data_IF_708316256951
#
_entry.id   IF_708316256951
#
_cell.length_a   1.000
_cell.length_b   1.000
_cell.length_c   1.000
_cell.angle_alpha   90.00
_cell.angle_beta   90.00
_cell.angle_gamma   90.00
#
_symmetry.space_group_name_H-M   'P 1'
#
loop_
_entity.id
_entity.type
_entity.pdbx_description
1 polymer ?
#
# COMPACT_ATOMS: atom_id res chain seq x y z
N UNK A 1 27.07 19.19 -43.12
CA UNK A 1 27.04 19.88 -41.87
C UNK A 1 26.01 20.55 -40.83
N UNK A 2 24.98 20.18 -41.63
CA UNK A 2 23.94 21.13 -41.05
C UNK A 2 22.93 19.77 -40.71
N UNK A 3 23.08 18.81 -40.68
CA UNK A 3 21.52 17.97 -40.23
C UNK A 3 22.10 17.17 -38.78
N UNK A 4 22.89 17.64 -38.12
CA UNK A 4 23.08 17.17 -36.40
C UNK A 4 22.68 17.85 -35.81
N UNK A 5 22.13 18.96 -35.85
CA UNK A 5 21.69 20.09 -34.89
C UNK A 5 20.41 19.77 -34.68
N UNK A 6 20.02 19.10 -35.35
CA UNK A 6 17.56 19.51 -35.20
C UNK A 6 17.54 18.76 -34.61
N UNK A 7 17.98 17.38 -33.72
CA UNK A 7 17.59 16.52 -32.89
C UNK A 7 17.45 16.95 -31.90
N UNK A 8 18.04 18.21 -31.17
CA UNK A 8 18.22 18.36 -29.93
C UNK A 8 16.97 19.84 -29.61
N UNK A 9 16.32 20.09 -30.41
CA UNK A 9 15.19 20.63 -30.14
C UNK A 9 13.82 20.62 -29.41
N UNK A 10 13.58 21.16 -28.45
CA UNK A 10 11.87 20.81 -28.05
C UNK A 10 10.94 20.88 -29.01
N UNK A 11 9.65 19.72 -28.96
CA UNK A 11 8.83 19.48 -30.47
C UNK A 11 8.01 20.93 -30.55
N UNK A 12 7.79 21.83 -29.78
CA UNK A 12 7.52 23.25 -29.88
C UNK A 12 8.40 24.32 -30.80
N UNK A 13 9.56 24.04 -30.71
CA UNK A 13 10.21 25.26 -32.05
C UNK A 13 10.29 24.15 -33.64
N UNK A 14 10.19 23.52 -33.24
CA UNK A 14 10.32 22.05 -34.98
C UNK A 14 8.72 22.24 -35.98
N UNK A 15 8.02 22.88 -34.58
CA UNK A 15 6.36 23.15 -35.30
C UNK A 15 6.57 24.96 -35.84
N UNK A 16 7.46 25.45 -34.73
CA UNK A 16 7.16 26.85 -34.95
C UNK A 16 7.88 27.79 -36.41
N UNK A 17 9.20 26.24 -36.56
CA UNK A 17 10.18 26.77 -37.57
C UNK A 17 9.50 26.08 -39.21
N UNK A 18 8.82 25.32 -38.89
CA UNK A 18 7.81 24.77 -40.48
C UNK A 18 6.55 25.49 -40.79
N UNK A 19 6.18 26.52 -39.81
CA UNK A 19 5.04 27.76 -39.92
C UNK A 19 5.78 28.57 -40.50
N UNK A 20 7.09 28.78 -40.01
CA UNK A 20 7.54 29.93 -40.82
C UNK A 20 8.20 30.12 -41.74
N UNK A 21 8.97 28.88 -42.33
CA UNK A 21 9.26 28.32 -43.64
C UNK A 21 8.67 28.27 -45.05
N UNK A 22 7.62 27.82 -44.16
CA UNK A 22 6.36 27.66 -45.59
C UNK A 22 5.35 28.64 -45.92
N UNK A 23 5.76 29.96 -45.87
CA UNK A 23 5.15 31.38 -46.85
C UNK A 23 6.31 31.73 -47.22
N UNK A 24 7.43 31.65 -48.89
CA UNK A 24 7.79 31.87 -49.36
C UNK A 24 7.29 31.73 -51.13
N UNK A 25 5.79 32.61 -51.10
CA UNK A 25 5.28 33.36 -52.08
C UNK A 25 3.96 33.66 -52.15
N UNK A 26 4.05 35.00 -53.05
CA UNK A 26 3.28 36.20 -53.07
C UNK A 26 2.87 37.19 -52.18
N UNK A 27 4.34 38.26 -52.49
CA UNK A 27 3.31 39.21 -52.07
C UNK A 27 3.11 40.33 -53.27
N UNK A 28 2.09 40.61 -53.37
CA UNK A 28 1.53 41.78 -54.07
C UNK A 28 1.69 43.05 -52.95
N UNK A 29 1.67 44.32 -53.37
CA UNK A 29 2.08 45.86 -52.78
C UNK A 29 1.28 46.56 -51.96
N UNK A 30 0.24 45.64 -51.46
CA UNK A 30 -0.77 46.65 -50.55
C UNK A 30 -0.95 45.75 -49.00
N UNK A 31 0.17 46.08 -48.22
CA UNK A 31 0.07 46.03 -46.65
C UNK A 31 1.33 46.29 -45.42
N UNK A 32 2.12 47.39 -45.72
CA UNK A 32 3.19 47.79 -45.28
C UNK A 32 2.84 47.61 -43.60
N UNK A 33 1.33 48.77 -43.74
CA UNK A 33 0.90 48.69 -42.07
C UNK A 33 -0.07 47.32 -41.46
N UNK A 34 -0.49 46.73 -42.81
CA UNK A 34 -1.14 45.30 -42.04
C UNK A 34 -0.30 44.39 -41.40
N UNK A 35 0.94 44.04 -42.49
CA UNK A 35 1.87 43.13 -41.90
C UNK A 35 2.58 44.22 -40.59
N UNK A 36 3.13 45.35 -40.34
CA UNK A 36 3.41 45.79 -39.21
C UNK A 36 2.41 45.54 -38.02
N UNK A 37 1.11 45.73 -37.69
CA UNK A 37 0.54 45.29 -37.26
C UNK A 37 0.01 43.68 -36.64
N UNK A 38 0.04 42.94 -37.85
CA UNK A 38 0.56 41.67 -37.38
C UNK A 38 1.64 40.98 -36.61
N UNK A 39 2.51 41.73 -37.34
CA UNK A 39 4.17 41.58 -36.48
C UNK A 39 4.15 42.02 -35.10
N UNK A 40 3.08 43.40 -35.00
CA UNK A 40 3.13 44.03 -33.14
C UNK A 40 2.54 43.06 -32.54
N UNK A 41 1.17 42.91 -33.16
CA UNK A 41 0.20 41.78 -32.62
C UNK A 41 0.69 40.35 -31.83
N UNK A 42 1.71 40.00 -32.67
CA UNK A 42 2.10 39.04 -32.62
C UNK A 42 3.33 38.52 -31.74
N UNK A 43 4.33 39.86 -31.36
CA UNK A 43 5.39 40.36 -30.73
C UNK A 43 4.28 40.36 -29.34
N UNK A 44 3.35 41.35 -29.15
CA UNK A 44 2.85 41.16 -27.85
C UNK A 44 2.09 40.12 -27.35
N UNK A 45 1.73 38.86 -28.31
CA UNK A 45 1.10 37.90 -27.84
C UNK A 45 2.84 37.14 -27.20
N UNK A 46 3.59 37.07 -27.92
CA UNK A 46 4.84 36.59 -27.53
C UNK A 46 5.16 37.14 -26.03
N UNK A 47 5.74 38.15 -25.76
CA UNK A 47 5.90 39.23 -24.68
C UNK A 47 5.04 38.39 -23.40
N UNK A 48 3.76 39.23 -23.78
CA UNK A 48 2.37 38.53 -23.06
C UNK A 48 2.18 36.55 -22.83
N UNK A 49 3.07 35.78 -23.52
CA UNK A 49 3.09 34.51 -23.15
C UNK A 49 4.47 34.50 -22.46
N UNK A 50 5.52 34.95 -22.21
CA UNK A 50 6.57 34.58 -21.83
C UNK A 50 6.55 35.49 -20.61
N UNK A 51 5.70 36.52 -20.28
CA UNK A 51 5.87 37.51 -18.93
C UNK A 51 4.77 37.21 -18.00
N UNK A 52 3.57 37.82 -18.82
CA UNK A 52 2.61 36.86 -17.62
C UNK A 52 1.96 36.15 -17.25
N UNK A 53 2.75 34.59 -18.41
CA UNK A 53 2.31 33.41 -18.06
C UNK A 53 3.24 32.84 -16.72
N UNK A 54 4.58 33.74 -16.47
CA UNK A 54 5.65 33.13 -15.31
C UNK A 54 4.88 34.12 -14.30
N UNK A 55 4.38 35.60 -14.22
CA UNK A 55 3.88 36.08 -13.51
C UNK A 55 2.67 35.73 -12.78
N UNK A 56 1.43 35.19 -13.42
CA UNK A 56 0.58 34.10 -13.38
C UNK A 56 0.72 33.22 -12.79
N UNK A 57 1.66 32.31 -13.58
CA UNK A 57 2.41 31.32 -12.45
C UNK A 57 3.04 31.68 -11.11
N UNK A 58 3.78 32.58 -10.46
CA UNK A 58 3.81 32.92 -9.62
C UNK A 58 2.92 33.13 -8.80
N UNK A 59 2.01 34.05 -9.06
CA UNK A 59 0.98 34.93 -8.48
C UNK A 59 0.01 33.11 -7.96
N UNK A 60 -0.39 32.43 -8.61
CA UNK A 60 -1.16 30.77 -8.55
C UNK A 60 -0.53 30.16 -7.49
N UNK A 61 0.95 30.32 -7.58
CA UNK A 61 2.02 29.63 -6.90
C UNK A 61 1.60 30.31 -5.44
N UNK A 62 2.32 31.80 -5.01
CA UNK A 62 1.63 32.40 -4.00
C UNK A 62 0.12 32.08 -3.48
N UNK A 63 -0.58 31.99 -3.76
CA UNK A 63 -2.16 31.93 -3.38
C UNK A 63 -2.28 30.55 -3.60
N UNK A 64 -1.62 30.08 -4.03
CA UNK A 64 -2.42 27.99 -3.85
C UNK A 64 -1.28 27.52 -2.93
N UNK A 65 0.04 27.84 -2.90
CA UNK A 65 1.15 27.38 -2.03
C UNK A 65 1.22 27.78 -0.58
N UNK A 66 0.72 29.02 0.04
CA UNK A 66 0.85 29.57 1.82
C UNK A 66 0.64 28.29 2.30
N UNK A 67 0.00 27.57 2.04
CA UNK A 67 -0.70 25.93 2.35
C UNK A 67 0.40 24.93 1.85
N UNK A 68 1.14 24.60 1.12
CA UNK A 68 2.31 23.62 0.85
C UNK A 68 3.90 24.30 2.11
N UNK A 69 4.32 25.37 1.71
CA UNK A 69 5.09 25.97 2.47
C UNK A 69 4.81 25.43 4.07
N UNK A 70 3.81 25.85 4.36
CA UNK A 70 3.25 25.36 6.21
C UNK A 70 3.08 24.37 6.54
N UNK A 71 2.77 23.29 5.38
CA UNK A 71 2.64 21.78 5.17
C UNK A 71 3.79 21.28 5.31
N UNK A 72 4.83 21.86 5.02
CA UNK A 72 5.75 21.45 4.77
C UNK A 72 6.98 21.78 6.40
N UNK A 73 6.87 23.00 6.53
CA UNK A 73 7.43 23.39 7.50
C UNK A 73 6.73 23.02 8.86
N UNK A 74 5.55 23.17 8.83
CA UNK A 74 5.11 21.80 10.08
C UNK A 74 4.93 20.66 9.65
N UNK A 75 4.91 19.70 8.63
CA UNK A 75 5.36 18.77 9.00
C UNK A 75 6.90 18.34 9.40
N UNK A 76 7.70 19.52 8.70
CA UNK A 76 9.11 19.17 9.11
C UNK A 76 9.58 19.36 11.13
N UNK A 77 8.62 20.53 11.32
CA UNK A 77 8.27 20.70 12.80
C UNK A 77 7.81 19.49 13.66
N UNK A 78 6.51 18.93 13.32
CA UNK A 78 5.85 17.98 13.70
C UNK A 78 6.30 16.90 13.80
N UNK A 79 7.66 16.82 12.70
CA UNK A 79 8.67 15.03 12.77
C UNK A 79 9.30 15.87 13.56
N UNK A 80 9.95 16.45 13.74
CA UNK A 80 10.82 16.85 15.07
C UNK A 80 10.43 16.47 16.41
N UNK A 81 9.19 17.38 16.51
CA UNK A 81 8.32 17.15 17.81
C UNK A 81 7.89 15.56 17.81
N UNK A 82 7.79 15.04 17.02
CA UNK A 82 7.43 14.05 17.18
C UNK A 82 8.56 12.38 17.12
N UNK A 83 9.67 13.18 16.50
CA UNK A 83 11.20 12.16 16.83
C UNK A 83 11.41 12.19 18.70
N UNK A 84 11.06 13.83 18.55
CA UNK A 84 11.41 14.26 20.18
C UNK A 84 10.34 13.45 21.50
N UNK A 85 8.90 13.52 20.77
CA UNK A 85 8.12 12.57 21.31
C UNK A 85 8.33 10.99 21.71
N UNK A 86 8.35 10.42 20.38
CA UNK A 86 8.88 9.03 20.18
C UNK A 86 9.76 8.37 20.49
N UNK A 87 11.18 9.35 21.17
CA UNK A 87 12.48 9.39 21.71
C UNK A 87 11.93 9.32 23.24
N UNK A 88 10.85 10.28 23.86
CA UNK A 88 10.37 9.93 25.10
C UNK A 88 10.06 8.18 25.46
N UNK A 89 11.39 7.40 26.07
CA UNK A 89 10.59 6.24 26.68
C UNK A 89 9.32 6.29 27.41
N UNK A 90 8.91 6.82 28.64
CA UNK A 90 7.69 6.95 28.76
C UNK A 90 6.85 6.90 27.82
N UNK A 91 6.20 7.69 26.68
CA UNK A 91 5.09 7.48 25.82
C UNK A 91 5.08 5.90 25.12
N UNK A 92 6.47 5.19 24.81
CA UNK A 92 6.61 4.03 24.56
C UNK A 92 6.53 2.78 25.86
N UNK A 93 6.97 3.72 26.82
CA UNK A 93 6.38 2.18 28.14
C UNK A 93 4.79 2.31 28.39
N UNK A 94 3.51 3.32 28.08
CA UNK A 94 2.63 3.11 28.72
C UNK A 94 1.92 1.76 27.78
N UNK A 95 1.95 1.33 27.05
CA UNK A 95 1.74 -0.33 26.81
C UNK A 95 2.32 -1.16 28.17
N UNK A 96 2.16 -1.52 29.23
CA UNK A 96 2.67 -2.14 29.74
C UNK A 96 2.09 -3.48 29.89
N UNK A 97 3.34 -4.16 28.93
CA UNK A 97 3.33 -6.01 28.41
C UNK A 97 4.37 -6.63 29.03
N UNK A 98 3.80 -7.33 29.71
CA UNK A 98 4.64 -8.60 30.82
C UNK A 98 4.94 -9.30 29.44
N UNK A 99 6.25 -9.48 29.39
CA UNK A 99 7.19 -10.35 28.22
C UNK A 99 6.30 -11.95 28.11
N UNK A 100 5.97 -12.51 29.24
CA UNK A 100 5.51 -13.88 29.67
C UNK A 100 3.76 -14.16 29.11
N UNK A 101 3.09 -12.99 28.72
CA UNK A 101 1.52 -12.74 28.20
C UNK A 101 1.76 -13.09 26.76
N UNK A 102 2.84 -12.66 26.00
CA UNK A 102 3.13 -12.48 24.51
C UNK A 102 2.92 -13.76 23.88
N UNK A 103 3.50 -14.84 24.39
CA UNK A 103 3.17 -15.96 24.14
C UNK A 103 2.18 -16.96 24.16
N UNK A 104 1.20 -16.63 25.46
CA UNK A 104 0.28 -16.84 24.97
C UNK A 104 -0.84 -15.96 24.36
N UNK A 105 -0.48 -14.43 24.81
CA UNK A 105 -1.59 -13.84 23.37
C UNK A 105 -1.08 -14.24 22.48
N UNK A 106 0.09 -14.77 21.76
CA UNK A 106 0.45 -15.30 20.36
C UNK A 106 -0.15 -16.57 20.01
N UNK A 107 -0.35 -17.30 20.70
CA UNK A 107 -1.02 -19.04 20.59
C UNK A 107 -2.37 -18.75 20.60
N UNK A 108 -3.45 -17.84 21.59
CA UNK A 108 -4.34 -17.12 21.39
C UNK A 108 -5.02 -16.80 20.18
N UNK A 109 -3.95 -16.02 19.59
CA UNK A 109 -4.54 -15.14 18.54
C UNK A 109 -4.23 -15.54 17.63
N UNK A 110 -3.23 -16.58 16.90
CA UNK A 110 -3.22 -17.91 16.37
C UNK A 110 -4.17 -18.77 16.11
N UNK A 111 -4.08 -18.76 17.75
CA UNK A 111 -5.58 -20.20 17.31
C UNK A 111 -6.76 -20.24 16.64
N UNK A 112 -7.14 -18.38 16.99
CA UNK A 112 -8.75 -17.96 16.44
C UNK A 112 -8.31 -18.05 14.80
N UNK A 113 -7.40 -17.76 14.55
CA UNK A 113 -7.17 -17.55 13.08
C UNK A 113 -6.91 -19.10 12.52
N UNK A 114 -6.79 -20.13 12.59
CA UNK A 114 -6.82 -21.70 12.96
C UNK A 114 -8.33 -22.43 12.70
N UNK A 115 -9.20 -21.66 13.64
CA UNK A 115 -10.11 -22.39 13.61
C UNK A 115 -11.39 -21.66 12.82
N UNK A 116 -11.33 -20.57 12.39
CA UNK A 116 -11.87 -19.87 11.11
C UNK A 116 -11.76 -20.39 9.74
N UNK A 117 -10.41 -20.96 9.73
CA UNK A 117 -10.10 -21.57 8.51
C UNK A 117 -9.86 -23.16 8.08
N UNK A 118 -10.45 -23.76 9.26
CA UNK A 118 -10.48 -25.45 9.30
C UNK A 118 -11.33 -25.45 8.07
N UNK A 119 -11.98 -24.20 7.67
CA UNK A 119 -13.19 -24.52 6.07
C UNK A 119 -12.17 -24.85 5.47
N UNK A 120 -12.11 -26.59 4.84
CA UNK A 120 -11.74 -27.02 3.24
C UNK A 120 -10.33 -26.16 2.82
N UNK A 121 -9.02 -26.83 2.66
CA UNK A 121 -8.04 -26.64 2.16
C UNK A 121 -8.10 -26.37 0.78
N UNK A 122 -7.76 -24.99 0.43
CA UNK A 122 -8.31 -24.45 -1.02
C UNK A 122 -7.52 -25.00 -2.28
N UNK A 123 -8.40 -25.46 -2.97
CA UNK A 123 -7.97 -25.75 -4.52
C UNK A 123 -6.71 -25.30 -4.74
N UNK A 124 -5.74 -25.82 -5.43
CA UNK A 124 -5.47 -25.38 -6.05
C UNK A 124 -4.74 -25.29 -7.76
N UNK A 125 -5.01 -24.20 -8.17
CA UNK A 125 -5.73 -23.98 -9.69
C UNK A 125 -3.87 -23.62 -9.93
N UNK A 126 -4.29 -24.44 -11.70
CA UNK A 126 -2.94 -24.20 -12.48
C UNK A 126 -2.84 -22.41 -12.91
N UNK A 127 -1.86 -21.85 -13.44
CA UNK A 127 -1.63 -20.43 -13.71
C UNK A 127 -2.48 -20.73 -15.21
N UNK A 128 -2.51 -21.48 -15.64
CA UNK A 128 -3.14 -20.90 -16.94
C UNK A 128 -4.92 -20.89 -16.74
N UNK A 129 -5.56 -21.56 -15.76
CA UNK A 129 -6.68 -21.60 -15.30
C UNK A 129 -6.92 -20.21 -14.63
N UNK A 130 -6.05 -19.87 -13.87
CA UNK A 130 -5.91 -18.18 -13.11
C UNK A 130 -6.15 -17.50 -14.57
N UNK A 131 -5.19 -17.70 -15.09
CA UNK A 131 -4.92 -16.60 -16.26
C UNK A 131 -6.75 -16.23 -17.45
N UNK A 132 -7.01 -17.81 -17.69
CA UNK A 132 -8.29 -17.73 -18.04
C UNK A 132 -9.21 -17.14 -16.75
N UNK A 133 -9.68 -17.23 -15.92
CA UNK A 133 -10.58 -16.47 -14.80
C UNK A 133 -9.98 -15.44 -14.91
N UNK A 134 -9.35 -14.88 -14.65
CA UNK A 134 -8.80 -12.96 -14.65
C UNK A 134 -9.36 -12.45 -16.11
N UNK A 135 -9.47 -13.08 -17.08
CA UNK A 135 -9.64 -12.98 -18.71
C UNK A 135 -11.57 -12.97 -18.59
N UNK A 136 -11.80 -14.20 -18.53
CA UNK A 136 -13.33 -13.83 -18.12
C UNK A 136 -14.29 -13.06 -17.46
N UNK A 137 -13.66 -12.79 -16.18
CA UNK A 137 -14.21 -11.80 -15.04
C UNK A 137 -13.72 -10.42 -15.55
N UNK A 138 -12.65 -9.88 -16.21
CA UNK A 138 -12.32 -8.79 -17.03
C UNK A 138 -11.77 -8.06 -15.41
N UNK A 139 -10.68 -9.39 -14.54
CA UNK A 139 -9.90 -8.76 -13.46
C UNK A 139 -8.37 -8.45 -14.22
N UNK A 140 -7.89 -7.01 -14.68
CA UNK A 140 -6.54 -6.65 -14.75
C UNK A 140 -5.86 -5.72 -14.04
N UNK A 141 -4.39 -5.66 -13.61
CA UNK A 141 -3.94 -4.56 -12.72
C UNK A 141 -3.81 -3.52 -12.77
N UNK A 142 -4.03 -3.16 -14.88
CA UNK A 142 -4.24 -1.87 -15.42
C UNK A 142 -5.43 -1.53 -15.04
N UNK A 143 -6.70 -2.03 -15.06
CA UNK A 143 -7.99 -1.35 -14.61
C UNK A 143 -8.36 -1.31 -13.21
N UNK A 144 -7.79 -1.81 -12.13
CA UNK A 144 -7.58 -1.43 -11.25
C UNK A 144 -6.95 -0.46 -10.30
N UNK A 145 -5.88 -0.14 -11.25
CA UNK A 145 -5.03 1.16 -11.04
C UNK A 145 -5.92 2.10 -11.61
N UNK A 146 -6.24 2.06 -12.92
CA UNK A 146 -7.65 3.66 -13.19
C UNK A 146 -8.63 3.25 -12.48
N UNK A 147 -9.21 2.30 -12.58
CA UNK A 147 -10.57 2.55 -11.68
C UNK A 147 -11.26 2.62 -10.05
N UNK A 148 -9.53 1.91 -9.19
CA UNK A 148 -9.38 2.17 -8.02
C UNK A 148 -10.55 1.23 -7.66
N UNK A 149 -10.95 -0.01 -7.82
CA UNK A 149 -11.54 -0.64 -7.93
C UNK A 149 -11.00 -2.24 -8.14
N UNK A 150 -10.96 -3.61 -7.19
CA UNK A 150 -10.52 -4.47 -7.23
C UNK A 150 -11.54 -5.37 -7.70
N UNK A 151 -11.77 -6.18 -7.97
CA UNK A 151 -12.85 -8.12 -7.99
C UNK A 151 -12.17 -8.83 -6.95
N UNK A 152 -13.40 -8.84 -5.74
CA UNK A 152 -12.89 -10.44 -4.80
C UNK A 152 -12.43 -11.25 -5.69
N UNK A 153 -11.20 -12.01 -5.60
CA UNK A 153 -10.54 -13.13 -6.36
C UNK A 153 -10.55 -14.15 -5.13
N UNK A 154 -11.00 -15.34 -4.52
CA UNK A 154 -10.82 -16.32 -3.76
C UNK A 154 -9.91 -17.27 -4.60
N UNK A 155 -8.76 -17.13 -4.10
CA UNK A 155 -7.54 -17.91 -4.21
C UNK A 155 -6.82 -18.54 -3.18
N UNK A 156 -7.29 -20.03 -2.89
CA UNK A 156 -7.00 -20.36 -1.82
C UNK A 156 -5.07 -20.80 -2.06
N UNK A 157 -4.40 -21.08 -2.60
CA UNK A 157 -3.24 -21.38 -2.81
C UNK A 157 -2.61 -20.78 -4.00
N UNK A 158 -1.02 -20.32 -4.05
CA UNK A 158 -0.02 -20.04 -5.00
C UNK A 158 0.14 -21.57 -5.58
N UNK A 159 -0.63 -20.81 -7.61
CA UNK A 159 0.14 -22.03 -8.52
C UNK A 159 1.44 -22.44 -8.56
N UNK A 160 1.74 -23.83 -8.23
CA UNK A 160 3.02 -24.10 -8.76
C UNK A 160 4.15 -23.71 -9.68
N UNK A 161 3.46 -23.96 -11.05
CA UNK A 161 3.90 -22.66 -12.06
C UNK A 161 4.68 -21.43 -11.95
N UNK A 162 4.07 -20.64 -10.58
CA UNK A 162 4.98 -19.70 -10.50
C UNK A 162 6.46 -19.19 -10.89
N UNK A 163 6.77 -21.05 -10.16
CA UNK A 163 8.58 -20.85 -10.05
C UNK A 163 8.52 -21.03 -11.56
N UNK A 164 8.32 -21.12 -12.68
CA UNK A 164 8.72 -22.30 -13.54
C UNK A 164 8.01 -20.74 -14.88
N UNK A 165 7.57 -19.51 -14.49
CA UNK A 165 7.48 -18.31 -14.95
C UNK A 165 8.55 -17.81 -15.77
N UNK A 166 9.24 -18.15 -16.68
CA UNK A 166 10.58 -17.24 -16.66
C UNK A 166 10.46 -15.74 -17.06
N UNK A 167 9.29 -14.99 -17.91
CA UNK A 167 8.73 -13.88 -17.81
C UNK A 167 8.65 -13.37 -16.16
N UNK A 168 9.39 -12.69 -15.38
CA UNK A 168 9.38 -11.86 -14.76
C UNK A 168 8.38 -10.73 -14.31
N UNK A 169 7.70 -10.02 -15.37
CA UNK A 169 6.97 -9.58 -15.62
C UNK A 169 5.47 -10.01 -15.34
N UNK A 170 5.61 -10.76 -16.31
CA UNK A 170 4.65 -11.74 -16.11
C UNK A 170 3.85 -12.48 -14.79
N UNK A 171 5.16 -12.88 -14.45
CA UNK A 171 5.35 -13.59 -12.93
C UNK A 171 4.70 -12.88 -11.74
N UNK A 172 4.87 -11.36 -11.97
CA UNK A 172 4.70 -10.48 -10.98
C UNK A 172 3.54 -10.00 -10.87
N UNK A 173 2.95 -10.22 -12.08
CA UNK A 173 1.29 -9.22 -12.39
C UNK A 173 0.45 -10.58 -11.81
N UNK A 174 0.77 -12.02 -12.03
CA UNK A 174 0.09 -12.79 -11.70
C UNK A 174 0.39 -13.13 -10.28
N UNK A 175 0.95 -13.00 -9.29
CA UNK A 175 1.43 -12.95 -8.01
C UNK A 175 -0.05 -12.05 -7.63
N UNK A 176 0.54 -10.31 -7.87
CA UNK A 176 0.25 -9.19 -7.36
C UNK A 176 -1.61 -9.33 -7.35
N UNK A 177 -2.22 -10.10 -8.68
CA UNK A 177 -3.36 -10.60 -8.96
C UNK A 177 -3.98 -11.32 -7.87
N UNK A 178 -2.87 -12.72 -7.51
CA UNK A 178 -3.72 -13.39 -6.50
C UNK A 178 -3.83 -12.60 -4.94
N UNK A 179 -2.57 -12.02 -4.98
CA UNK A 179 -2.69 -11.19 -3.35
C UNK A 179 -3.20 -9.72 -3.12
N UNK A 180 -3.71 -9.38 -3.77
CA UNK A 180 -4.01 -8.18 -3.66
C UNK A 180 -5.49 -8.08 -3.01
N UNK A 181 -6.08 -8.96 -3.81
CA UNK A 181 -7.61 -8.93 -3.50
C UNK A 181 -7.57 -9.25 -2.17
N UNK A 182 -7.02 -10.28 -1.57
CA UNK A 182 -6.83 -10.77 0.04
C UNK A 182 -6.20 -9.84 0.86
N UNK A 183 -5.48 -8.82 0.65
CA UNK A 183 -5.22 -7.83 1.20
C UNK A 183 -6.09 -6.75 1.58
N UNK A 184 -6.99 -6.60 0.54
CA UNK A 184 -8.00 -5.79 0.62
C UNK A 184 -9.61 -6.17 1.15
N UNK A 185 -9.89 -7.38 1.06
CA UNK A 185 -10.51 -7.90 2.08
C UNK A 185 -10.23 -7.83 3.07
N UNK A 186 -9.19 -8.48 3.53
CA UNK A 186 -8.66 -8.23 5.31
C UNK A 186 -8.84 -7.16 5.46
N UNK A 187 -7.71 -5.83 4.67
CA UNK A 187 -8.17 -4.36 4.90
C UNK A 187 -9.85 -3.95 5.10
N UNK A 188 -10.44 -4.08 4.36
CA UNK A 188 -11.96 -4.01 4.31
C UNK A 188 -12.51 -4.61 5.41
N UNK A 189 -12.38 -5.38 6.19
CA UNK A 189 -12.73 -5.99 7.24
C UNK A 189 -12.89 -5.26 8.35
N UNK A 190 -11.31 -4.87 8.51
CA UNK A 190 -10.48 -3.80 9.41
C UNK A 190 -11.66 -2.19 9.53
N UNK A 191 -11.46 -1.93 8.17
CA UNK A 191 -12.56 -0.75 8.02
C UNK A 191 -13.55 -0.58 8.69
N UNK A 192 -14.75 -1.99 8.26
CA UNK A 192 -15.64 -1.99 9.10
C UNK A 192 -15.94 -1.99 10.22
N UNK A 193 -14.92 -2.64 11.29
CA UNK A 193 -14.88 -3.01 12.56
C UNK A 193 -14.35 -1.41 12.56
N UNK A 194 -13.53 -0.89 12.24
CA UNK A 194 -12.83 0.54 12.82
C UNK A 194 -14.43 1.74 12.90
N UNK A 195 -14.92 1.78 11.60
CA UNK A 195 -16.38 2.40 11.61
C UNK A 195 -17.32 2.19 12.68
N UNK A 196 -17.66 0.80 13.11
CA UNK A 196 -18.19 0.36 13.90
C UNK A 196 -17.79 0.52 15.48
N UNK A 197 -15.81 0.76 15.52
CA UNK A 197 -15.64 1.16 16.88
C UNK A 197 -16.20 2.98 16.82
N UNK A 198 -15.94 3.49 15.74
CA UNK A 198 -16.39 5.09 16.59
C UNK A 198 -17.66 5.31 16.30
N UNK A 199 -18.77 4.40 16.00
CA UNK A 199 -19.86 4.49 15.91
C UNK A 199 -20.30 4.10 17.47
N UNK A 200 -19.67 3.60 17.56
CA UNK A 200 -20.00 2.89 19.46
C UNK A 200 -19.46 3.85 20.16
N UNK A 201 -18.03 4.54 19.75
CA UNK A 201 -17.82 5.77 20.53
C UNK A 201 -18.10 6.94 20.46
N UNK A 202 -19.21 7.13 19.63
CA UNK A 202 -19.93 8.37 19.45
C UNK A 202 -21.12 8.42 20.23
N UNK A 203 -21.69 6.91 20.47
CA UNK A 203 -22.71 6.91 21.31
C UNK A 203 -22.76 7.34 23.07
N UNK A 204 -23.66 7.88 23.80
CA UNK A 204 -23.53 8.86 24.84
C UNK A 204 -23.82 7.33 25.77
N UNK A 205 -24.50 6.17 25.41
CA UNK A 205 -24.70 4.70 26.33
C UNK A 205 -24.39 3.50 25.10
N UNK A 206 -23.70 3.02 25.39
CA UNK A 206 -22.99 1.32 24.78
C UNK A 206 -24.20 0.11 25.58
N UNK A 207 -25.02 -0.02 23.85
CA UNK A 207 -25.44 -1.56 24.59
C UNK A 207 -24.66 -2.41 24.93
N UNK A 208 -25.59 -3.60 25.76
CA UNK A 208 -24.84 -4.98 26.62
C UNK A 208 -23.89 -5.58 24.62
N UNK A 209 -24.35 -5.72 24.00
CA UNK A 209 -23.89 -6.09 22.40
C UNK A 209 -22.84 -5.22 21.84
N UNK A 210 -22.67 -4.09 22.27
CA UNK A 210 -21.67 -3.08 22.30
C UNK A 210 -20.30 -3.33 23.03
N UNK A 211 -20.69 -3.42 24.15
CA UNK A 211 -19.55 -3.60 25.05
C UNK A 211 -19.08 -5.62 24.82
N UNK A 212 -20.17 -6.24 24.80
CA UNK A 212 -19.73 -7.41 23.77
C UNK A 212 -18.84 -7.57 22.78
N UNK A 213 -19.36 -6.42 22.06
CA UNK A 213 -17.95 -6.60 20.86
C UNK A 213 -16.66 -5.70 20.99
N UNK A 214 -16.64 -4.94 21.97
CA UNK A 214 -15.54 -4.29 22.29
C UNK A 214 -14.70 -5.15 23.47
N UNK A 215 -15.05 -6.12 24.48
CA UNK A 215 -14.82 -6.78 24.76
C UNK A 215 -14.29 -8.09 23.72
N UNK A 216 -14.77 -8.53 22.53
CA UNK A 216 -13.97 -8.73 21.99
C UNK A 216 -13.02 -8.29 20.79
N UNK A 217 -13.12 -7.44 20.86
CA UNK A 217 -11.72 -6.40 19.84
C UNK A 217 -10.51 -5.90 20.87
N UNK A 218 -10.94 -5.91 22.07
CA UNK A 218 -9.75 -5.59 23.66
C UNK A 218 -9.00 -7.12 23.15
N UNK A 219 -9.75 -8.39 22.92
CA UNK A 219 -8.90 -9.74 22.96
C UNK A 219 -8.68 -9.76 22.35
N UNK A 220 -9.56 -9.67 20.61
CA UNK A 220 -8.56 -9.99 19.43
C UNK A 220 -7.41 -9.00 19.22
N UNK A 221 -6.90 -7.59 19.29
CA UNK A 221 -6.13 -6.88 19.68
C UNK A 221 -4.45 -7.14 20.77
N UNK A 222 -5.17 -7.96 21.67
CA UNK A 222 -4.17 -8.15 22.96
C UNK A 222 -3.69 -7.20 23.69
N UNK A 223 -5.11 -6.68 23.91
CA UNK A 223 -5.40 -5.47 25.01
C UNK A 223 -5.77 -5.93 26.22
N UNK A 224 -5.00 -6.15 26.99
CA UNK A 224 -5.65 -6.52 28.36
C UNK A 224 -6.63 -5.62 29.15
N UNK A 225 -5.96 -4.58 29.46
CA UNK A 225 -7.38 -2.93 29.52
C UNK A 225 -8.09 -2.83 28.98
N UNK A 226 -9.00 -2.37 28.99
CA UNK A 226 -10.10 -0.97 28.23
C UNK A 226 -9.51 -0.22 27.63
N UNK A 227 -8.10 -0.32 27.18
CA UNK A 227 -7.81 1.43 26.12
C UNK A 227 -7.93 1.49 25.13
N UNK A 228 -8.99 2.13 24.89
CA UNK A 228 -9.37 2.77 23.25
C UNK A 228 -8.33 3.61 22.46
N UNK A 229 -7.77 4.37 23.11
CA UNK A 229 -6.45 4.86 22.06
C UNK A 229 -5.48 3.87 21.79
N UNK A 230 -4.99 2.24 22.28
CA UNK A 230 -4.50 1.89 21.69
C UNK A 230 -5.39 0.83 20.69
N UNK A 231 -6.44 0.46 21.26
CA UNK A 231 -7.45 0.19 19.97
C UNK A 231 -7.50 0.66 18.95
N UNK A 232 -7.82 2.33 19.23
CA UNK A 232 -7.60 2.57 18.14
C UNK A 232 -6.74 2.64 16.65
N UNK A 233 -5.06 2.23 17.61
CA UNK A 233 -3.65 2.53 16.81
C UNK A 233 -3.64 0.94 16.37
N UNK A 234 -4.39 0.16 17.07
CA UNK A 234 -3.92 -1.16 16.91
C UNK A 234 -4.92 -2.14 15.54
N UNK A 235 -6.57 -1.42 15.66
CA UNK A 235 -7.20 -1.40 14.92
C UNK A 235 -7.19 -0.56 13.27
N UNK A 236 -6.64 -0.66 12.57
CA UNK A 236 -5.96 -0.34 10.96
C UNK A 236 -5.42 -1.17 10.45
N UNK A 237 -5.49 -0.80 9.10
CA UNK A 237 -5.33 -1.19 7.95
C UNK A 237 -3.65 -1.11 7.41
N UNK A 238 -3.12 -1.90 6.75
CA UNK A 238 -1.72 -2.12 6.33
C UNK A 238 -1.69 -2.12 5.00
N UNK A 239 -1.47 -0.89 4.32
CA UNK A 239 -1.40 -0.21 3.33
C UNK A 239 -0.95 -1.48 2.07
N UNK A 240 -1.81 -1.68 1.11
CA UNK A 240 -1.56 -2.73 0.13
C UNK A 240 0.02 -2.99 -0.43
N UNK A 241 0.02 -1.68 -1.05
CA UNK A 241 1.61 -1.21 -1.26
C UNK A 241 2.71 -1.96 -0.28
N UNK A 242 3.04 -2.04 0.53
CA UNK A 242 3.24 -2.06 1.83
C UNK A 242 3.42 -3.92 1.83
N UNK A 243 2.45 -4.25 2.17
CA UNK A 243 1.64 -5.77 2.37
C UNK A 243 2.33 -6.79 0.76
N UNK A 244 2.05 -6.15 0.03
CA UNK A 244 2.79 -7.15 -1.43
C UNK A 244 3.93 -6.77 -1.24
N UNK A 245 4.98 -5.80 -0.85
CA UNK A 245 6.29 -5.63 -0.91
C UNK A 245 7.37 -6.71 -0.38
N UNK A 246 6.92 -6.89 1.17
CA UNK A 246 6.72 -7.58 2.01
C UNK A 246 6.19 -9.31 1.43
N UNK A 247 5.50 -9.17 1.04
CA UNK A 247 5.16 -10.48 0.36
C UNK A 247 5.93 -11.02 -0.85
N UNK A 248 6.17 -10.01 -1.74
CA UNK A 248 7.06 -10.50 -2.72
C UNK A 248 8.56 -10.72 -2.62
N UNK A 249 9.00 -9.73 -1.15
CA UNK A 249 10.26 -9.67 -0.68
C UNK A 249 10.72 -11.41 -0.03
N UNK A 250 9.68 -11.51 0.99
CA UNK A 250 9.86 -13.28 1.53
C UNK A 250 9.64 -14.39 1.13
N UNK A 251 9.05 -14.08 -0.15
CA UNK A 251 8.44 -15.12 -1.07
C UNK A 251 9.34 -15.55 -2.59
N UNK A 252 10.03 -14.51 -2.59
CA UNK A 252 10.25 -14.06 -4.04
C UNK A 252 9.45 -14.18 -5.11
N UNK A 253 8.19 -13.35 -4.56
CA UNK A 253 7.58 -13.38 -5.47
C UNK A 253 6.47 -14.58 -5.76
N UNK A 254 6.05 -15.15 -5.40
CA UNK A 254 5.69 -16.37 -4.38
C UNK A 254 6.36 -17.57 -4.68
N UNK A 255 7.95 -17.64 -5.43
CA UNK A 255 8.36 -18.87 -6.00
C UNK A 255 8.83 -19.65 -4.76
N UNK A 256 8.87 -19.34 -3.56
CA UNK A 256 9.68 -20.13 -2.29
C UNK A 256 9.04 -20.96 -1.89
N UNK A 257 9.54 -22.07 -1.15
CA UNK A 257 8.64 -23.62 -0.50
C UNK A 257 8.04 -22.93 0.50
N UNK A 258 8.09 -22.18 0.91
CA UNK A 258 7.18 -21.67 2.23
C UNK A 258 5.59 -21.11 1.71
N UNK A 259 5.95 -20.15 0.16
CA UNK A 259 4.45 -19.93 -0.08
C UNK A 259 4.03 -20.77 -0.90
N UNK A 260 4.72 -21.79 -1.33
CA UNK A 260 3.71 -22.68 -2.58
C UNK A 260 3.36 -23.77 -2.06
N UNK A 261 3.81 -24.62 -0.64
CA UNK A 261 3.83 -25.78 0.17
C UNK A 261 2.83 -25.11 1.43
N UNK A 262 3.52 -24.15 2.58
CA UNK A 262 2.99 -23.66 3.05
C UNK A 262 1.94 -22.92 3.27
N UNK A 263 1.89 -22.12 2.27
CA UNK A 263 0.89 -20.53 1.59
C UNK A 263 1.36 -20.00 3.03
N UNK A 264 3.00 -19.83 2.70
CA UNK A 264 3.48 -18.72 3.98
C UNK A 264 3.79 -17.73 3.52
N UNK A 265 3.14 -16.50 3.26
CA UNK A 265 3.43 -15.09 1.87
C UNK A 265 4.53 -14.21 2.80
N UNK A 266 4.42 -14.32 4.34
CA UNK A 266 5.36 -13.03 5.25
C UNK A 266 6.21 -14.49 6.06
N UNK A 267 6.57 -15.05 5.89
CA UNK A 267 7.67 -15.88 6.84
C UNK A 267 8.01 -15.87 8.38
N UNK A 268 6.34 -16.09 8.49
CA UNK A 268 6.36 -15.57 10.19
C UNK A 268 6.84 -17.11 10.95
N UNK A 269 7.57 -16.80 11.97
CA UNK A 269 7.47 -18.10 12.64
C UNK A 269 6.79 -18.81 13.87
N UNK A 270 6.81 -20.39 13.42
CA UNK A 270 6.14 -20.76 15.02
C UNK A 270 6.78 -21.94 15.64
N UNK A 271 6.75 -21.90 17.06
CA UNK A 271 7.13 -23.18 17.92
C UNK A 271 6.17 -24.66 17.94
N UNK A 272 4.84 -24.67 17.29
CA UNK A 272 3.82 -25.22 16.74
C UNK A 272 4.29 -26.31 16.31
N UNK A 273 3.60 -27.64 16.34
CA UNK A 273 4.25 -28.70 15.28
C UNK A 273 3.57 -28.42 14.08
N UNK A 274 2.74 -27.44 13.70
CA UNK A 274 1.92 -26.80 12.50
C UNK A 274 3.40 -26.05 12.00
N UNK A 275 4.49 -26.63 11.04
CA UNK A 275 4.90 -25.90 10.25
C UNK A 275 6.45 -26.30 9.41
N UNK A 276 6.99 -25.43 8.59
CA UNK A 276 7.99 -26.26 7.62
C UNK A 276 9.41 -25.50 8.20
N UNK A 277 9.83 -26.73 8.43
CA UNK A 277 11.64 -26.64 8.96
C UNK A 277 12.33 -25.58 7.84
N UNK A 278 13.49 -24.69 8.17
CA UNK A 278 13.92 -24.37 7.12
C UNK A 278 15.22 -25.28 6.36
N UNK A 279 15.30 -25.34 5.10
CA UNK A 279 16.56 -26.25 4.67
C UNK A 279 17.35 -26.69 4.96
N UNK A 280 18.38 -25.19 5.69
CA UNK A 280 19.77 -24.54 6.30
C UNK A 280 19.35 -24.47 7.87
N UNK A 281 18.37 -25.31 8.40
CA UNK A 281 18.33 -25.22 9.33
C UNK A 281 19.32 -26.40 10.84
N UNK A 282 19.67 -25.91 11.23
CA UNK A 282 21.01 -26.55 12.24
C UNK A 282 20.24 -27.31 13.01
N UNK A 283 20.91 -28.21 14.01
CA UNK A 283 20.52 -29.50 14.78
C UNK A 283 19.90 -28.48 15.82
N UNK A 284 18.74 -28.88 16.06
CA UNK A 284 18.68 -28.18 17.47
C UNK A 284 17.55 -26.86 17.39
N UNK A 285 17.47 -26.54 15.81
CA UNK A 285 16.48 -25.36 15.53
C UNK A 285 14.99 -25.67 15.64
N UNK A 286 14.59 -25.07 16.46
CA UNK A 286 13.28 -25.46 17.26
C UNK A 286 12.14 -24.69 16.63
N UNK A 287 12.25 -23.40 15.90
CA UNK A 287 11.58 -22.53 15.11
C UNK A 287 11.01 -23.01 13.85
N UNK A 288 9.56 -22.86 13.57
CA UNK A 288 9.53 -23.22 12.13
C UNK A 288 9.00 -22.37 11.18
N UNK A 289 9.11 -22.27 9.79
CA UNK A 289 7.92 -21.47 9.22
C UNK A 289 6.49 -21.69 9.04
N UNK A 290 5.44 -20.73 9.89
CA UNK A 290 3.91 -21.17 9.64
C UNK A 290 3.90 -21.34 8.56
N UNK A 291 2.69 -22.31 8.55
CA UNK A 291 1.72 -22.74 7.50
C UNK A 291 0.73 -22.36 7.82
N UNK A 292 -0.44 -22.41 6.77
CA UNK A 292 -1.68 -22.08 6.77
C UNK A 292 -2.62 -22.77 5.46
N UNK A 293 -3.77 -23.25 6.07
CA UNK A 293 -4.39 -23.66 4.82
C UNK A 293 -4.98 -23.08 3.62
N UNK A 294 -4.92 -21.82 3.77
CA UNK A 294 -5.41 -21.07 2.34
C UNK A 294 -4.21 -19.46 2.36
N UNK A 295 -4.28 -18.97 1.49
CA UNK A 295 -3.27 -17.89 1.70
C UNK A 295 -3.86 -16.27 2.22
N UNK A 296 -5.41 -16.42 2.09
CA UNK A 296 -5.76 -15.56 3.26
C UNK A 296 -5.61 -15.33 4.74
N UNK A 297 -5.12 -16.47 5.16
CA UNK A 297 -5.45 -17.18 7.20
C UNK A 297 -3.50 -16.24 6.92
N UNK A 298 -2.43 -16.77 6.08
CA UNK A 298 -1.30 -15.84 6.46
C UNK A 298 -1.62 -14.18 6.16
N UNK A 299 -2.23 -14.02 5.44
CA UNK A 299 -2.53 -12.51 4.84
C UNK A 299 -3.24 -11.91 6.30
N UNK A 300 -4.08 -12.49 7.01
CA UNK A 300 -4.87 -12.33 8.07
C UNK A 300 -3.72 -12.14 9.66
N UNK A 301 -3.03 -13.16 9.25
CA UNK A 301 -1.87 -13.61 10.72
C UNK A 301 -0.93 -12.60 10.38
N UNK A 302 -0.27 -11.73 9.31
CA UNK A 302 0.83 -10.87 8.83
C UNK A 302 0.37 -9.99 9.78
N UNK A 303 -0.92 -9.31 9.05
CA UNK A 303 -2.53 -7.75 9.50
C UNK A 303 -2.25 -8.00 11.34
N UNK A 304 -2.27 -8.72 11.60
CA UNK A 304 -2.59 -9.20 12.91
C UNK A 304 -0.97 -8.67 13.73
N UNK A 305 -0.10 -9.55 13.34
CA UNK A 305 1.34 -9.53 13.77
C UNK A 305 1.91 -7.62 13.63
N UNK A 306 1.67 -7.31 12.34
CA UNK A 306 1.76 -6.18 12.59
C UNK A 306 0.76 -4.73 12.96
N UNK A 307 -0.23 -5.33 13.48
CA UNK A 307 -1.45 -4.66 14.41
C UNK A 307 -1.35 -4.74 16.06
N UNK A 308 -0.20 -5.89 16.53
CA UNK A 308 -0.17 -6.10 17.84
C UNK A 308 1.07 -6.36 18.17
N UNK A 309 1.77 -6.52 17.54
CA UNK A 309 3.58 -7.20 18.21
C UNK A 309 4.50 -6.21 18.41
N UNK A 310 4.86 -5.44 19.50
CA UNK A 310 5.35 -4.80 20.22
C UNK A 310 6.77 -4.35 18.96
N UNK A 311 7.38 -4.72 18.41
CA UNK A 311 8.40 -4.61 17.71
C UNK A 311 7.70 -3.37 16.47
N UNK A 312 6.53 -3.24 16.37
CA UNK A 312 5.75 -2.41 15.11
C UNK A 312 5.29 -1.38 15.61
N UNK A 313 5.94 -0.88 17.38
CA UNK A 313 4.61 0.18 17.79
C UNK A 313 4.78 1.11 17.17
N UNK A 314 6.35 1.49 16.66
CA UNK A 314 6.72 2.95 15.89
C UNK A 314 6.08 3.13 14.55
N UNK A 315 5.31 1.98 13.80
CA UNK A 315 4.89 2.00 13.11
C UNK A 315 3.50 2.35 12.68
N UNK A 316 2.97 1.90 14.03
CA UNK A 316 1.34 2.23 14.37
C UNK A 316 1.20 3.31 14.38
N UNK A 317 2.38 4.10 15.85
CA UNK A 317 2.18 5.53 16.17
C UNK A 317 2.14 6.84 15.13
N UNK A 318 3.61 6.26 13.80
CA UNK A 318 3.51 7.09 12.74
C UNK A 318 2.33 7.47 11.75
N UNK A 319 1.42 5.71 11.18
CA UNK A 319 0.57 5.44 10.92
C UNK A 319 -1.08 6.08 11.77
N UNK A 320 -0.91 6.59 12.78
CA UNK A 320 -2.18 7.22 13.68
C UNK A 320 -1.98 8.53 13.18
N UNK A 321 -0.70 9.36 13.41
CA UNK A 321 -0.42 10.47 13.29
C UNK A 321 -0.74 10.98 11.96
N UNK A 322 -0.49 10.25 10.54
CA UNK A 322 -0.89 10.32 9.37
C UNK A 322 -2.84 10.21 9.03
N UNK A 323 -2.91 9.52 9.98
CA UNK A 323 -4.58 9.66 9.94
C UNK A 323 -5.18 10.94 10.09
N UNK A 324 -4.71 11.56 11.80
CA UNK A 324 -4.81 12.22 12.24
C UNK A 324 -4.20 13.30 11.64
N UNK A 325 -3.49 13.81 10.60
CA UNK A 325 -3.06 15.00 9.68
C UNK A 325 -3.98 14.85 8.50
N UNK A 326 -4.39 13.69 7.56
CA UNK A 326 -4.31 13.61 6.50
C UNK A 326 -5.05 13.00 5.80
N UNK A 327 -5.71 12.04 7.10
CA UNK A 327 -5.92 10.29 6.27
C UNK A 327 -5.96 9.53 5.75
N UNK A 328 -5.36 10.38 5.05
CA UNK A 328 -4.13 9.05 3.61
C UNK A 328 -3.06 8.48 4.35
N UNK A 329 -2.63 7.14 4.05
CA UNK A 329 -1.43 6.79 4.84
C UNK A 329 -0.44 6.73 3.68
N UNK A 330 0.80 7.07 3.91
CA UNK A 330 2.02 7.02 3.36
C UNK A 330 2.30 5.48 3.43
N UNK A 331 2.80 4.61 2.87
CA UNK A 331 3.11 3.57 2.44
C UNK A 331 5.00 3.38 2.99
N UNK A 332 5.17 4.48 2.05
CA UNK A 332 6.82 4.43 2.26
C UNK A 332 7.44 5.10 2.94
N UNK A 333 6.94 6.12 3.92
CA UNK A 333 7.37 6.64 5.50
C UNK A 333 7.07 5.42 6.20
N UNK A 334 5.46 4.91 5.68
CA UNK A 334 5.61 3.46 7.47
C UNK A 334 6.65 2.40 7.29
N UNK A 335 7.32 2.00 5.75
CA UNK A 335 8.26 1.03 5.64
C UNK A 335 9.27 1.45 6.28
N UNK A 336 10.06 2.54 6.69
CA UNK A 336 10.74 3.21 7.60
C UNK A 336 10.98 2.30 8.84
N UNK A 337 9.44 2.41 9.05
CA UNK A 337 9.61 1.51 10.64
C UNK A 337 9.63 0.30 10.60
N UNK A 338 9.63 -0.33 9.72
CA UNK A 338 10.01 -2.24 9.89
C UNK A 338 11.53 -2.33 9.80
N UNK A 339 12.29 -1.90 10.25
CA UNK A 339 13.73 -1.98 10.69
C UNK A 339 13.60 -3.64 11.73
N UNK A 340 12.98 -3.74 12.46
CA UNK A 340 12.45 -4.57 13.39
C UNK A 340 12.02 -5.95 12.41
N UNK A 341 11.60 -6.32 11.50
CA UNK A 341 11.08 -6.81 10.45
C UNK A 341 11.96 -7.67 10.24
N UNK A 342 13.27 -7.26 9.94
CA UNK A 342 14.16 -8.32 9.61
C UNK A 342 15.64 -7.92 10.31
N UNK A 343 16.64 -9.18 10.40
CA UNK A 343 18.05 -9.04 10.90
C UNK A 343 18.95 -7.73 10.06
N UNK A 344 17.93 -8.22 8.93
CA UNK A 344 18.75 -6.21 7.84
C UNK A 344 18.43 -5.29 8.39
N UNK A 345 17.40 -4.75 8.96
CA UNK A 345 16.94 -3.42 9.28
C UNK A 345 16.75 -2.76 8.35
N UNK A 346 17.56 -1.54 8.26
CA UNK A 346 17.36 -0.63 7.28
C UNK A 346 17.75 -1.06 5.74
N UNK A 347 18.35 -2.02 5.69
CA UNK A 347 18.69 -2.79 4.48
C UNK A 347 17.56 -3.21 3.67
N UNK A 348 16.70 -3.99 5.13
CA UNK A 348 15.30 -4.42 4.86
C UNK A 348 14.46 -3.25 4.37
N UNK A 349 14.37 -2.28 4.76
CA UNK A 349 13.60 -0.60 4.47
C UNK A 349 14.04 -1.07 3.31
N UNK A 350 14.88 -0.29 2.66
CA UNK A 350 15.58 0.44 1.54
C UNK A 350 14.71 -0.83 0.34
N UNK A 351 14.77 -2.07 0.45
CA UNK A 351 14.59 -2.75 -0.52
C UNK A 351 13.42 -3.22 -0.70
N UNK A 352 12.23 -3.09 0.40
CA UNK A 352 10.74 -2.90 0.22
C UNK A 352 10.39 -1.33 -0.67
N UNK A 353 10.98 -0.16 -0.09
CA UNK A 353 11.04 1.04 -0.99
C UNK A 353 10.97 0.57 -2.43
N UNK A 354 12.16 -0.14 -2.30
CA UNK A 354 12.85 -0.14 -4.40
C UNK A 354 11.61 -0.67 -4.89
N UNK A 355 11.28 -1.71 -3.98
CA UNK A 355 9.99 -3.22 -4.50
C UNK A 355 8.80 -1.88 -4.78
N UNK A 356 8.44 -1.27 -4.26
CA UNK A 356 7.30 -0.24 -4.05
C UNK A 356 7.54 0.69 -4.95
N UNK A 357 8.20 1.18 -5.49
CA UNK A 357 8.92 2.06 -6.42
C UNK A 357 8.61 1.40 -7.68
N UNK A 358 9.77 0.46 -7.98
CA UNK A 358 10.10 -0.33 -9.43
C UNK A 358 8.76 -0.82 -9.90
N UNK A 359 7.97 -1.45 -9.04
CA UNK A 359 6.43 -2.06 -9.82
C UNK A 359 5.39 -1.19 -9.35
N UNK A 360 5.23 0.15 -9.23
CA UNK A 360 4.05 1.00 -8.95
C UNK A 360 3.31 0.54 -7.92
N UNK A 361 3.59 -0.07 -6.94
CA UNK A 361 2.32 -0.73 -5.79
C UNK A 361 1.50 0.16 -5.40
N UNK A 362 2.41 1.89 -4.84
CA UNK A 362 1.41 2.72 -4.33
C UNK A 362 0.47 3.21 -5.15
N UNK A 363 -0.11 2.75 -6.21
CA UNK A 363 -1.06 2.95 -7.05
C UNK A 363 -2.01 2.21 -6.55
N UNK A 364 -1.77 1.26 -5.66
CA UNK A 364 -3.21 0.06 -4.70
C UNK A 364 -3.37 0.94 -3.73
N UNK A 365 -2.80 1.55 -3.13
CA UNK A 365 -2.97 1.96 -1.61
C UNK A 365 -4.68 2.98 -1.19
N UNK A 366 -4.87 2.92 -2.01
CA UNK A 366 -6.50 3.96 -2.57
C UNK A 366 -7.66 2.45 -3.23
N UNK A 367 -7.22 1.49 -3.77
CA UNK A 367 -8.19 0.51 -3.86
C UNK A 367 -9.13 -0.09 -3.08
N UNK A 368 -10.01 0.08 -3.57
CA UNK A 368 -11.27 -0.78 -2.70
C UNK A 368 -11.34 -1.85 -3.19
N UNK A 369 -12.39 -2.78 -2.45
CA UNK A 369 -12.53 -4.12 -2.65
C UNK A 369 -14.34 -3.96 -3.42
N UNK A 370 -14.59 -4.70 -4.44
CA UNK A 370 -15.91 -4.74 -4.19
C UNK A 370 -16.50 -5.89 -3.79
N UNK A 371 -17.69 -5.63 -2.87
CA UNK A 371 -18.68 -6.69 -2.22
C UNK A 371 -18.71 -7.94 -2.55
N UNK A 372 -18.13 -9.09 -1.94
CA UNK A 372 -18.57 -10.16 -2.79
C UNK A 372 -19.97 -10.70 -2.64
N UNK A 373 -20.49 -11.64 -3.26
CA UNK A 373 -21.78 -11.47 -4.13
C UNK A 373 -22.39 -12.07 -3.01
N UNK A 374 -21.92 -12.90 -1.85
CA UNK A 374 -22.36 -12.85 -0.45
C UNK A 374 -22.34 -12.11 0.44
N UNK A 375 -21.66 -11.28 0.47
CA UNK A 375 -21.85 -9.75 1.18
C UNK A 375 -22.81 -9.08 0.99
N UNK A 376 -23.39 -9.24 -0.40
CA UNK A 376 -24.65 -8.72 -1.13
C UNK A 376 -25.60 -9.38 -0.75
N UNK A 377 -26.12 -10.54 -0.38
CA UNK A 377 -26.69 -11.68 -0.51
C UNK A 377 -27.07 -11.12 1.36
N UNK A 378 -26.29 -10.86 2.40
CA UNK A 378 -26.74 -10.46 3.73
C UNK A 378 -27.00 -9.29 3.82
N UNK A 379 -27.31 -8.84 3.10
CA UNK A 379 -27.82 -7.54 3.37
C UNK A 379 -28.87 -6.73 2.69
N UNK A 380 -29.55 -8.08 1.55
CA UNK A 380 -31.35 -7.96 1.39
C UNK A 380 -32.20 -9.05 3.03
#
# INVERSE_FOLDING_TARGET
MIDFLDKRKPFFIRIFLKFFISRKSIVSKQTSLQNLYKIFVVSLLIISFFYLLPASYKFVRKVIQPNLEIENSSSQKLTQVLEGKLLDENVLNDENYNSTDQDLVYQELYGEVTEEDNLESGVRLKASVLYQLFKDTNYSLKDVRVNKIAKPVEIGKLPYELKEIQNVKKRKELFIQIVLPLILEENNKILLDRKKLFAILNKNNNSKSDNEWLNKKFKQYGISKRDIPTLKRRMDIIPPSMAIAQAAKETGWGTSRFALEGNALFGQWTFSDKGIKPAAADAGTTHKVMMFNVLKSSVRAYTRNLNTHKSYRKMRYVRAIQRDNQGKLNSIELVDHLDNYAETGKEYTEVLKKIIKQNFLSDFDDVKILPSSEAVKNLI
#
